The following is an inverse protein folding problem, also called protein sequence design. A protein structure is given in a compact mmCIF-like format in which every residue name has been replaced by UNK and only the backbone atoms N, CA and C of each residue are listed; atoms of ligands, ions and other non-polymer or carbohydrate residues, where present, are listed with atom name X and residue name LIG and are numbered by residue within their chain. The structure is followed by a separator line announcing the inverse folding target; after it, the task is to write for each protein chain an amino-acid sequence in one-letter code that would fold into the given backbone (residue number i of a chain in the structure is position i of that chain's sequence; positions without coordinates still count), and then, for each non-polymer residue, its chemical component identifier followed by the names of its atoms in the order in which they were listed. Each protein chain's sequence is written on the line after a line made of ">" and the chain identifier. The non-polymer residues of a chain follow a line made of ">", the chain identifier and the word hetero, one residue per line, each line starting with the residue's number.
data_IF_113852402661
#
_entry.id   IF_113852402661
#
_cell.length_a   1.000
_cell.length_b   1.000
_cell.length_c   1.000
_cell.angle_alpha   90.00
_cell.angle_beta   90.00
_cell.angle_gamma   90.00
#
_symmetry.space_group_name_H-M   'P 1'
#
loop_
_entity.id
_entity.type
_entity.pdbx_description
1 polymer ?
#
# COMPACT_ATOMS: atom_id res chain seq x y z
N UNK A 1 15.19 -7.90 -11.03
CA UNK A 1 13.93 -7.29 -11.59
C UNK A 1 12.72 -8.65 -12.21
N UNK A 2 12.54 -8.73 -10.73
CA UNK A 2 11.10 -9.21 -10.93
C UNK A 2 9.77 -8.34 -11.49
N UNK A 3 9.60 -8.37 -13.29
CA UNK A 3 8.68 -7.75 -13.57
C UNK A 3 7.03 -8.42 -13.14
N UNK A 4 6.90 -8.52 -11.70
CA UNK A 4 5.25 -9.06 -11.38
C UNK A 4 4.53 -8.25 -11.41
N UNK A 5 3.82 -8.65 -12.59
CA UNK A 5 2.15 -7.51 -12.68
C UNK A 5 1.68 -6.75 -11.51
N UNK A 6 1.67 -5.93 -11.53
CA UNK A 6 1.17 -4.86 -10.58
C UNK A 6 -0.45 -5.21 -9.80
N UNK A 7 -1.09 -6.16 -10.54
CA UNK A 7 -2.15 -6.72 -10.66
C UNK A 7 -1.96 -8.01 -9.24
N UNK A 8 -0.35 -8.72 -9.90
CA UNK A 8 -0.70 -9.76 -8.67
C UNK A 8 -0.25 -9.34 -7.63
N UNK A 9 1.02 -8.25 -7.68
CA UNK A 9 0.98 -7.62 -6.42
C UNK A 9 -0.14 -6.88 -5.39
N UNK A 10 -0.95 -6.04 -6.30
CA UNK A 10 -2.10 -6.03 -5.12
C UNK A 10 -3.14 -6.78 -4.86
N UNK A 11 -2.75 -8.03 -5.72
CA UNK A 11 -4.26 -9.40 -5.28
C UNK A 11 -3.50 -9.95 -4.25
N UNK A 12 -2.03 -10.37 -3.47
CA UNK A 12 -1.23 -10.92 -2.82
C UNK A 12 -1.26 -10.08 -1.78
N UNK A 13 -1.78 -8.43 -2.15
CA UNK A 13 -2.09 -7.44 -0.73
C UNK A 13 -3.59 -7.56 -0.11
N UNK A 14 -4.33 -7.59 -1.20
CA UNK A 14 -5.76 -8.14 -0.51
C UNK A 14 -5.81 -8.96 0.97
N UNK A 15 -5.19 -9.67 1.16
CA UNK A 15 -5.13 -11.00 2.25
C UNK A 15 -4.21 -10.58 3.51
N UNK A 16 -2.75 -9.90 3.72
CA UNK A 16 -2.55 -9.01 4.41
C UNK A 16 -3.39 -7.98 4.87
N UNK A 17 -3.55 -7.54 3.60
CA UNK A 17 -4.97 -6.20 3.89
C UNK A 17 -6.33 -6.40 4.86
N UNK A 18 -6.82 -7.71 4.47
CA UNK A 18 -7.99 -8.05 5.29
C UNK A 18 -7.57 -8.36 6.49
N UNK A 19 -6.09 -9.18 6.63
CA UNK A 19 -5.81 -9.91 7.83
C UNK A 19 -5.60 -8.45 8.80
N UNK A 20 -5.07 -7.65 8.23
CA UNK A 20 -4.85 -6.10 9.04
C UNK A 20 -5.50 -5.48 9.52
N UNK A 21 -6.67 -5.32 8.67
CA UNK A 21 -8.20 -4.38 9.07
C UNK A 21 -9.10 -5.72 10.53
N UNK A 22 -8.91 -6.64 10.39
CA UNK A 22 -9.30 -7.60 11.13
C UNK A 22 -8.57 -7.72 12.54
N UNK A 23 -7.38 -7.59 12.66
CA UNK A 23 -6.17 -7.07 13.55
C UNK A 23 -6.58 -6.19 14.49
N UNK A 24 -6.52 -5.01 13.70
CA UNK A 24 -6.78 -3.18 14.14
C UNK A 24 -8.28 -3.20 15.01
N UNK A 25 -9.45 -4.05 13.93
CA UNK A 25 -10.62 -4.38 14.59
C UNK A 25 -10.45 -4.96 15.83
N UNK A 26 -10.12 -5.79 16.19
CA UNK A 26 -9.95 -6.37 16.85
C UNK A 26 -9.12 -6.00 18.18
N UNK A 27 -7.88 -5.48 17.81
CA UNK A 27 -7.26 -4.75 18.96
C UNK A 27 -8.27 -3.56 19.31
N UNK A 28 -8.94 -2.85 18.41
CA UNK A 28 -9.42 -1.52 18.99
C UNK A 28 -10.76 -1.84 19.73
N UNK A 29 -11.53 -3.08 19.43
CA UNK A 29 -12.64 -3.72 20.26
C UNK A 29 -11.83 -4.04 21.57
N UNK A 30 -11.06 -4.92 22.00
CA UNK A 30 -10.38 -5.22 23.06
C UNK A 30 -9.74 -4.17 23.45
N UNK A 31 -9.28 -2.82 23.25
CA UNK A 31 -8.41 -1.48 23.59
C UNK A 31 -10.15 -0.98 24.76
N UNK A 32 -11.23 -0.69 23.75
CA UNK A 32 -11.90 0.05 24.18
C UNK A 32 -12.92 -1.54 25.51
N UNK A 33 -12.89 -2.09 25.16
CA UNK A 33 -13.71 -3.12 26.15
C UNK A 33 -12.03 -2.89 27.17
N UNK A 34 -11.34 -3.00 27.43
CA UNK A 34 -10.18 -2.98 28.66
C UNK A 34 -10.17 -1.62 29.27
N UNK A 35 -10.30 -0.59 28.45
CA UNK A 35 -10.15 1.13 28.96
C UNK A 35 -11.76 1.57 28.22
N UNK A 36 -12.77 1.55 28.47
CA UNK A 36 -14.06 2.83 27.86
C UNK A 36 -13.97 3.28 27.90
N UNK A 37 -13.14 4.27 28.98
CA UNK A 37 -12.69 5.76 28.81
C UNK A 37 -12.29 6.41 27.25
N UNK A 38 -11.35 5.34 26.65
CA UNK A 38 -11.44 5.58 25.08
C UNK A 38 -12.04 5.64 23.92
N UNK A 39 -12.94 5.31 24.63
CA UNK A 39 -14.23 5.48 23.30
C UNK A 39 -15.58 5.73 24.21
N UNK A 40 -16.42 6.25 24.96
CA UNK A 40 -17.50 6.83 25.23
C UNK A 40 -18.13 6.78 24.68
N UNK A 41 -19.56 5.97 24.89
CA UNK A 41 -20.63 5.41 23.72
C UNK A 41 -21.16 6.77 23.47
N UNK A 42 -20.71 7.30 22.36
CA UNK A 42 -21.81 8.34 21.60
C UNK A 42 -22.86 8.38 21.22
N UNK A 43 -24.00 9.22 20.93
CA UNK A 43 -25.51 9.61 21.07
C UNK A 43 -25.58 8.29 19.83
N UNK A 44 -26.78 7.64 20.03
CA UNK A 44 -27.30 6.49 19.38
C UNK A 44 -27.68 6.72 18.16
N UNK A 45 -26.75 6.85 17.01
CA UNK A 45 -27.11 7.30 15.41
C UNK A 45 -28.05 5.85 15.00
N UNK A 46 -29.11 6.42 14.57
CA UNK A 46 -30.17 5.92 13.78
C UNK A 46 -29.47 5.57 12.62
N UNK A 47 -30.01 4.39 11.98
CA UNK A 47 -29.90 3.37 11.05
C UNK A 47 -30.09 4.27 9.73
N UNK A 48 -30.84 5.18 9.08
CA UNK A 48 -30.78 6.09 8.38
C UNK A 48 -28.99 7.12 8.76
N UNK A 49 -29.12 7.32 9.37
CA UNK A 49 -27.58 8.06 10.30
C UNK A 49 -26.48 7.64 9.65
N UNK A 50 -26.35 5.98 10.13
CA UNK A 50 -25.26 5.47 9.55
C UNK A 50 -25.03 5.23 8.46
N UNK A 51 -26.11 5.06 7.91
CA UNK A 51 -26.53 4.81 6.04
C UNK A 51 -26.32 5.96 5.11
N UNK A 52 -26.50 7.07 5.62
CA UNK A 52 -26.24 8.05 5.60
C UNK A 52 -24.46 8.87 5.28
N UNK A 53 -23.90 8.56 6.59
CA UNK A 53 -22.54 8.76 6.85
C UNK A 53 -21.40 8.00 5.68
N UNK A 54 -22.27 6.66 5.58
CA UNK A 54 -21.18 6.08 4.01
C UNK A 54 -21.92 6.27 3.28
N UNK A 55 -22.29 7.23 2.90
CA UNK A 55 -22.33 8.03 1.28
C UNK A 55 -20.86 8.71 0.57
N UNK A 56 -20.07 8.70 1.81
CA UNK A 56 -18.49 9.55 1.89
C UNK A 56 -17.80 8.15 1.27
N UNK A 57 -18.06 7.20 1.59
CA UNK A 57 -17.31 5.73 1.01
C UNK A 57 -17.51 5.29 -0.04
N UNK A 58 -18.79 5.46 -0.27
CA UNK A 58 -19.44 4.62 -1.64
C UNK A 58 -18.51 5.59 -3.08
N UNK A 59 -18.09 6.39 -3.01
CA UNK A 59 -17.33 7.10 -3.90
C UNK A 59 -15.77 6.60 -4.41
N UNK A 60 -15.22 6.26 -3.03
CA UNK A 60 -14.13 5.60 -2.55
C UNK A 60 -14.08 4.24 -3.41
N UNK A 61 -15.33 3.44 -3.07
CA UNK A 61 -15.27 2.06 -3.49
C UNK A 61 -15.54 2.30 -4.94
N UNK A 62 -16.73 3.23 -5.26
CA UNK A 62 -16.97 3.50 -6.90
C UNK A 62 -15.37 3.33 -7.59
N UNK A 63 -14.49 4.60 -6.99
CA UNK A 63 -13.13 4.51 -7.75
C UNK A 63 -12.30 3.51 -7.53
N UNK A 64 -12.35 2.99 -6.52
CA UNK A 64 -11.49 1.32 -6.17
C UNK A 64 -11.73 0.43 -6.90
N UNK A 65 -13.09 0.11 -7.41
CA UNK A 65 -13.73 -0.67 -8.11
C UNK A 65 -13.47 -0.12 -9.71
N UNK A 66 -13.56 0.37 -10.00
CA UNK A 66 -12.77 0.92 -11.45
C UNK A 66 -11.80 0.84 -11.66
N UNK A 67 -11.02 1.28 -11.09
CA UNK A 67 -8.88 1.12 -11.16
C UNK A 67 -8.64 -0.39 -10.81
N UNK A 68 -9.54 -1.27 -9.89
CA UNK A 68 -9.00 -2.80 -9.79
C UNK A 68 -9.52 -3.20 -10.56
N UNK A 69 -11.72 -3.18 -10.59
CA UNK A 69 -12.01 -3.89 -11.82
C UNK A 69 -11.12 -3.94 -13.36
N UNK A 70 -11.14 -2.39 -13.85
CA UNK A 70 -10.75 -2.36 -14.87
C UNK A 70 -9.04 -3.21 -15.17
N UNK A 71 -8.30 -2.95 -13.86
CA UNK A 71 -6.88 -3.67 -13.93
C UNK A 71 -7.06 -5.19 -13.94
N UNK A 72 -7.89 -5.88 -12.94
CA UNK A 72 -8.17 -7.46 -13.34
C UNK A 72 -8.63 -7.79 -14.45
N UNK A 73 -9.58 -6.93 -15.05
CA UNK A 73 -10.31 -7.44 -16.29
C UNK A 73 -9.42 -7.48 -17.29
N UNK A 74 -8.43 -6.30 -16.95
CA UNK A 74 -6.93 -6.14 -18.32
C UNK A 74 -7.51 -4.93 -19.83
N UNK A 75 -8.33 -4.23 -19.13
CA UNK A 75 -9.11 -3.21 -19.25
C UNK A 75 -7.80 -1.73 -19.88
N UNK A 76 -7.24 -1.86 -18.37
CA UNK A 76 -6.12 -0.81 -18.28
C UNK A 76 -5.02 -1.65 -17.97
N UNK A 77 -3.57 -1.15 -18.58
CA UNK A 77 -2.52 -1.26 -17.76
C UNK A 77 -2.23 -0.50 -16.57
N UNK A 78 -1.33 -0.81 -15.79
CA UNK A 78 -0.98 -0.18 -14.21
C UNK A 78 -1.04 1.45 -14.51
N UNK A 79 -0.27 1.80 -15.23
CA UNK A 79 0.31 2.95 -15.77
C UNK A 79 -1.13 4.10 -15.99
N UNK A 80 -2.11 3.02 -16.87
CA UNK A 80 -3.38 3.78 -17.24
C UNK A 80 -4.61 3.84 -16.24
N UNK A 81 -4.24 2.82 -15.39
CA UNK A 81 -5.40 2.70 -14.27
C UNK A 81 -5.18 3.89 -13.24
N UNK A 82 -3.99 4.19 -13.48
CA UNK A 82 -3.44 5.40 -12.46
C UNK A 82 -4.61 6.65 -13.12
N UNK A 83 -4.03 7.09 -14.10
CA UNK A 83 -4.41 7.84 -15.15
C UNK A 83 -6.58 8.19 -15.43
N UNK A 84 -6.77 7.04 -14.87
CA UNK A 84 -8.28 6.17 -15.02
C UNK A 84 -8.66 6.86 -13.29
N UNK A 85 -8.09 6.46 -12.18
CA UNK A 85 -7.92 6.77 -10.96
C UNK A 85 -7.84 8.25 -10.88
N UNK A 86 -6.98 9.27 -11.48
CA UNK A 86 -6.69 10.24 -11.41
C UNK A 86 -7.97 11.05 -11.79
N UNK A 87 -8.30 10.88 -13.24
CA UNK A 87 -9.09 11.58 -13.67
C UNK A 87 -10.71 11.08 -12.78
N UNK A 88 -11.17 10.16 -12.63
CA UNK A 88 -12.03 9.89 -11.75
C UNK A 88 -12.19 10.33 -10.27
N UNK A 89 -10.94 10.61 -9.60
CA UNK A 89 -11.09 11.28 -8.21
C UNK A 89 -11.25 13.19 -8.63
N UNK A 90 -10.52 13.52 -10.03
CA UNK A 90 -11.27 14.97 -10.26
C UNK A 90 -12.49 15.00 -10.59
N UNK A 91 -12.75 13.98 -11.67
CA UNK A 91 -14.53 14.14 -11.53
C UNK A 91 -15.45 14.01 -10.31
N UNK A 92 -14.94 13.41 -8.98
CA UNK A 92 -15.43 13.05 -8.08
C UNK A 92 -15.49 14.67 -7.80
N UNK A 93 -14.11 15.48 -7.18
CA UNK A 93 -14.23 16.38 -7.07
C UNK A 93 -14.70 17.22 -7.40
N UNK A 94 -15.25 17.57 -8.65
CA UNK A 94 -15.81 18.23 -9.33
C UNK A 94 -17.10 18.10 -8.91
N UNK A 95 -17.98 17.71 -9.08
CA UNK A 95 -19.39 17.10 -8.49
C UNK A 95 -19.57 17.12 -7.14
N UNK A 96 -18.59 17.44 -6.17
CA UNK A 96 -18.72 17.96 -4.86
C UNK A 96 -18.73 19.13 -4.69
N UNK A 97 -18.23 20.05 -5.61
CA UNK A 97 -17.83 21.68 -5.90
C UNK A 97 -17.00 21.91 -4.63
N UNK A 98 -16.09 20.77 -4.32
CA UNK A 98 -14.69 21.37 -3.33
C UNK A 98 -13.71 21.86 -3.52
N UNK A 99 -13.62 21.70 -5.22
CA UNK A 99 -12.09 21.87 -6.25
C UNK A 99 -11.95 23.28 -5.59
N UNK A 100 -10.84 23.72 -5.33
CA UNK A 100 -10.26 24.74 -5.12
C UNK A 100 -9.23 24.94 -6.17
N UNK A 101 -8.82 26.26 -7.17
CA UNK A 101 -7.77 26.01 -7.27
C UNK A 101 -6.52 25.81 -6.99
N UNK A 102 -6.29 26.25 -5.70
CA UNK A 102 -4.99 26.49 -5.09
C UNK A 102 -4.49 24.93 -4.37
N UNK A 103 -6.12 24.64 -4.15
CA UNK A 103 -5.96 22.95 -3.64
C UNK A 103 -5.58 22.09 -4.87
N UNK A 104 -5.88 22.12 -5.94
CA UNK A 104 -5.35 21.24 -6.86
C UNK A 104 -4.11 21.70 -7.21
N UNK A 105 -3.56 22.26 -7.26
CA UNK A 105 -2.24 22.85 -7.23
C UNK A 105 -0.99 23.05 -6.31
N UNK A 106 -1.29 22.86 -5.38
CA UNK A 106 -1.11 21.80 -3.72
C UNK A 106 -0.95 20.22 -3.92
N UNK A 107 -2.10 19.78 -4.23
CA UNK A 107 -2.32 18.37 -4.74
C UNK A 107 -1.33 18.11 -5.66
N UNK A 108 -1.23 18.59 -6.92
CA UNK A 108 -0.17 18.57 -7.67
C UNK A 108 1.11 18.43 -7.38
N UNK A 109 1.86 19.75 -6.62
CA UNK A 109 3.09 19.89 -6.16
C UNK A 109 3.42 19.23 -4.52
N UNK A 110 2.18 17.88 -4.17
CA UNK A 110 2.65 17.12 -3.21
C UNK A 110 2.61 15.53 -3.49
N UNK A 111 1.81 15.56 -4.77
CA UNK A 111 1.92 14.21 -5.57
C UNK A 111 3.69 14.62 -6.09
N UNK A 112 4.01 15.09 -6.64
CA UNK A 112 5.24 15.36 -7.86
C UNK A 112 6.20 14.98 -6.78
N UNK A 113 6.48 15.38 -5.25
CA UNK A 113 7.30 15.76 -4.60
C UNK A 113 7.50 14.26 -3.86
N UNK A 114 6.31 13.77 -3.90
CA UNK A 114 6.39 12.27 -3.05
C UNK A 114 6.93 11.37 -4.35
N UNK A 115 6.39 11.57 -5.66
CA UNK A 115 7.01 10.84 -6.50
C UNK A 115 8.49 11.03 -6.92
N UNK A 116 9.25 11.97 -6.77
CA UNK A 116 10.53 12.56 -6.86
C UNK A 116 11.00 11.97 -5.65
N UNK A 117 10.92 11.31 -4.49
CA UNK A 117 11.13 11.32 -3.26
C UNK A 117 11.53 9.83 -3.53
N UNK A 118 10.43 8.98 -4.40
CA UNK A 118 10.15 7.97 -4.28
C UNK A 118 11.38 7.53 -5.98
N UNK A 119 11.27 8.26 -6.95
CA UNK A 119 12.47 8.20 -8.06
C UNK A 119 13.96 8.64 -7.93
N UNK A 120 13.90 9.23 -6.45
CA UNK A 120 15.47 9.30 -6.67
C UNK A 120 15.86 7.63 -5.33
N UNK A 121 15.23 7.16 -5.31
CA UNK A 121 15.63 6.42 -3.81
C UNK A 121 15.43 4.89 -4.85
N UNK A 122 14.37 4.90 -6.02
CA UNK A 122 14.84 3.97 -6.75
C UNK A 122 15.96 3.92 -7.94
N UNK A 123 16.72 5.39 -8.04
CA UNK A 123 17.51 5.17 -8.84
C UNK A 123 19.10 5.16 -7.95
N UNK A 124 18.94 5.61 -7.19
CA UNK A 124 19.89 5.27 -5.94
C UNK A 124 19.86 3.62 -5.31
N UNK A 125 19.28 3.15 -5.48
CA UNK A 125 19.12 1.15 -5.45
C UNK A 125 19.52 0.50 -6.64
N UNK A 126 18.92 1.53 -7.96
CA UNK A 126 19.25 1.22 -9.30
C UNK A 126 21.15 0.95 -9.19
N UNK A 127 21.43 2.51 -9.06
CA UNK A 127 23.18 2.44 -8.79
C UNK A 127 23.96 1.79 -8.07
N UNK A 128 23.37 1.34 -6.85
CA UNK A 128 23.72 0.37 -5.83
C UNK A 128 23.82 -0.66 -6.38
N UNK A 129 22.59 -1.14 -6.95
CA UNK A 129 22.30 -2.86 -6.96
C UNK A 129 23.62 -2.98 -8.60
N UNK A 130 23.39 -2.25 -9.33
CA UNK A 130 24.74 -2.21 -10.22
C UNK A 130 26.07 -2.88 -10.09
N UNK A 131 26.34 -1.88 -9.04
CA UNK A 131 27.89 -1.96 -7.93
C UNK A 131 27.70 -3.12 -7.42
N UNK A 132 26.58 -3.53 -6.74
CA UNK A 132 27.22 -5.20 -6.25
C UNK A 132 26.82 -6.14 -7.41
N UNK A 133 26.07 -6.16 -8.45
CA UNK A 133 26.16 -7.13 -9.15
C UNK A 133 28.09 -6.97 -9.96
N UNK A 134 28.21 -5.74 -10.06
CA UNK A 134 29.52 -5.76 -10.26
C UNK A 134 31.10 -6.68 -9.48
N UNK A 135 30.49 -6.17 -8.54
CA UNK A 135 31.42 -6.79 -6.99
C UNK A 135 31.43 -8.14 -7.23
N UNK A 136 29.90 -8.70 -7.76
CA UNK A 136 29.79 -10.36 -7.12
C UNK A 136 29.56 -10.31 -5.65
N UNK A 137 29.33 -9.61 -5.10
CA UNK A 137 29.29 -9.49 -3.46
C UNK A 137 28.39 -10.74 -2.96
N UNK A 138 26.84 -10.05 -3.64
CA UNK A 138 25.54 -11.09 -4.15
C UNK A 138 25.61 -12.37 -4.31
N UNK A 139 26.66 -13.27 -5.15
CA UNK A 139 26.91 -14.32 -5.34
C UNK A 139 28.09 -14.91 -4.63
N UNK A 140 29.16 -14.16 -4.35
CA UNK A 140 29.83 -14.87 -3.07
C UNK A 140 29.23 -15.09 -1.86
N UNK A 141 28.46 -14.38 -1.35
CA UNK A 141 27.38 -14.73 -0.42
C UNK A 141 26.41 -15.85 -0.46
N UNK A 142 26.23 -15.79 -1.45
CA UNK A 142 25.20 -17.39 -2.28
C UNK A 142 25.93 -18.21 -2.41
N UNK A 143 26.89 -18.74 -2.91
CA UNK A 143 28.29 -19.55 -2.63
C UNK A 143 28.39 -19.97 -1.20
N UNK A 144 28.67 -19.14 -0.70
CA UNK A 144 28.93 -19.31 0.61
C UNK A 144 27.83 -19.86 1.50
N UNK A 145 26.93 -19.33 1.21
CA UNK A 145 25.07 -19.57 2.26
C UNK A 145 25.36 -21.51 1.39
N UNK A 146 24.98 -20.73 0.36
CA UNK A 146 24.56 -22.69 -0.38
C UNK A 146 25.87 -23.74 -0.31
N UNK A 147 27.61 -23.04 0.57
CA UNK A 147 27.96 -24.44 1.00
C UNK A 147 28.05 -24.96 2.58
N UNK A 148 26.72 -24.54 3.18
CA UNK A 148 26.19 -24.77 4.44
C UNK A 148 25.05 -25.46 4.01
N UNK A 149 25.42 -26.74 4.45
CA UNK A 149 24.81 -28.46 4.10
C UNK A 149 23.40 -27.94 4.76
N UNK A 150 22.32 -26.67 5.22
CA UNK A 150 21.49 -26.25 5.83
C UNK A 150 20.13 -26.54 4.76
N UNK A 151 18.95 -26.98 5.63
CA UNK A 151 17.89 -27.31 5.19
C UNK A 151 17.39 -25.59 4.80
N UNK A 152 17.14 -25.60 3.05
CA UNK A 152 16.41 -24.39 3.12
C UNK A 152 15.42 -23.32 3.18
N UNK A 153 14.64 -23.74 4.36
CA UNK A 153 13.55 -23.68 5.28
C UNK A 153 14.43 -22.65 6.48
N UNK A 154 15.36 -23.30 7.05
CA UNK A 154 16.34 -22.53 7.70
C UNK A 154 16.54 -21.30 7.21
N UNK A 155 17.34 -20.97 6.01
CA UNK A 155 18.21 -20.10 5.51
C UNK A 155 16.75 -19.02 4.94
N UNK A 156 15.47 -19.38 4.65
CA UNK A 156 14.44 -18.52 4.57
C UNK A 156 13.55 -18.31 5.86
N UNK A 157 14.21 -18.64 6.43
CA UNK A 157 13.81 -18.30 8.15
C UNK A 157 14.13 -16.95 8.62
N UNK A 158 15.81 -16.89 8.49
CA UNK A 158 16.67 -16.17 8.44
C UNK A 158 16.33 -14.98 7.52
N UNK A 159 16.39 -14.67 6.73
CA UNK A 159 15.88 -14.13 5.56
C UNK A 159 14.47 -13.60 5.84
N UNK A 160 13.66 -14.05 6.52
CA UNK A 160 12.68 -13.13 6.62
C UNK A 160 12.27 -12.65 8.42
N UNK A 161 13.78 -13.14 9.25
CA UNK A 161 14.13 -12.84 10.50
C UNK A 161 14.25 -11.32 10.42
N UNK A 162 15.45 -11.25 9.27
CA UNK A 162 16.46 -9.94 9.10
C UNK A 162 15.45 -8.70 8.19
N UNK A 163 14.52 -9.58 7.85
CA UNK A 163 13.76 -8.35 6.92
C UNK A 163 12.33 -7.87 7.80
N UNK A 164 12.37 -8.84 9.36
CA UNK A 164 11.24 -8.06 10.25
C UNK A 164 11.97 -7.24 10.94
N UNK A 165 13.39 -7.47 11.03
CA UNK A 165 14.47 -6.37 12.08
C UNK A 165 14.12 -5.08 10.97
N UNK A 166 14.93 -5.51 10.12
CA UNK A 166 14.78 -4.02 9.10
C UNK A 166 13.51 -3.20 8.59
N UNK A 167 11.95 -4.11 8.75
CA UNK A 167 10.99 -3.47 8.63
C UNK A 167 10.79 -2.50 9.65
N UNK A 168 11.19 -2.82 11.11
CA UNK A 168 10.57 -2.63 12.31
C UNK A 168 11.70 -1.18 12.66
N UNK A 169 13.08 -1.18 11.51
CA UNK A 169 13.58 0.48 11.56
C UNK A 169 13.38 1.26 9.99
N UNK A 170 12.37 0.69 9.42
CA UNK A 170 12.00 1.74 8.31
C UNK A 170 10.72 2.59 8.29
N UNK A 171 9.89 1.57 9.90
CA UNK A 171 7.97 2.16 10.16
C UNK A 171 9.01 3.24 11.18
#
# INVERSE_FOLDING_TARGET
>A
MTEESIGKLFAAGILPGLLLTILFGVTIYILCWFKPGLAPPGARATWKERIISLSGVIEMLLLFGLVMGGLFVGWFTPTEAGAAGAAGALIIALVRRRLSWRGFLDSLADTTRITVMVFVIVTGATIFGHFMAVTRVPFELSEWVGGLRMSPNVIMGFIIFGYLICGCFMD
#
